data_IF_561029610252
#
_entry.id   IF_561029610252
#
_cell.length_a   1.000
_cell.length_b   1.000
_cell.length_c   1.000
_cell.angle_alpha   90.00
_cell.angle_beta   90.00
_cell.angle_gamma   90.00
#
_symmetry.space_group_name_H-M   'P 1'
#
loop_
_entity.id
_entity.type
_entity.pdbx_description
1 polymer ?
#
# COMPACT_ATOMS: atom_id res chain seq x y z
N UNK A 1 3.44 13.22 -19.90
CA UNK A 1 3.32 12.52 -18.42
C UNK A 1 4.29 11.00 -18.50
N UNK A 2 4.97 10.48 -18.35
CA UNK A 2 5.87 9.52 -18.11
C UNK A 2 5.14 8.70 -16.71
N UNK A 3 4.87 7.92 -17.09
CA UNK A 3 3.84 6.47 -15.99
C UNK A 3 4.65 5.31 -16.20
N UNK A 4 4.80 5.03 -15.16
CA UNK A 4 5.39 3.62 -14.50
C UNK A 4 4.32 2.83 -13.14
N UNK A 5 4.46 1.38 -13.30
CA UNK A 5 4.23 0.55 -12.70
C UNK A 5 5.00 0.26 -11.27
N UNK A 6 5.12 0.52 -9.91
CA UNK A 6 5.87 -0.04 -8.73
C UNK A 6 5.50 -1.55 -8.09
N UNK A 7 5.64 -2.46 -8.88
CA UNK A 7 5.09 -3.48 -8.62
C UNK A 7 5.67 -4.46 -7.32
N UNK A 8 5.72 -4.92 -6.59
CA UNK A 8 6.28 -5.95 -5.53
C UNK A 8 5.61 -6.97 -5.57
N UNK A 9 6.59 -8.07 -5.58
CA UNK A 9 6.12 -9.29 -5.83
C UNK A 9 7.34 -10.81 -4.78
N UNK A 10 6.86 -11.58 -4.27
CA UNK A 10 7.70 -12.43 -4.06
C UNK A 10 7.99 -13.57 -4.61
N UNK A 11 9.35 -14.29 -4.78
CA UNK A 11 9.83 -15.16 -4.99
C UNK A 11 9.21 -15.91 -6.27
N UNK A 12 9.50 -14.85 -7.41
CA UNK A 12 9.58 -15.15 -8.70
C UNK A 12 11.09 -16.17 -9.11
N UNK A 13 11.07 -17.26 -9.47
CA UNK A 13 12.35 -18.06 -9.58
C UNK A 13 12.79 -17.37 -11.29
N UNK A 14 12.10 -17.49 -11.98
CA UNK A 14 12.23 -17.17 -13.49
C UNK A 14 12.09 -16.22 -13.97
N UNK A 15 13.02 -15.12 -14.95
CA UNK A 15 12.16 -14.32 -15.69
C UNK A 15 10.64 -14.76 -16.70
N UNK A 16 10.99 -15.20 -17.16
CA UNK A 16 9.83 -15.95 -18.28
C UNK A 16 8.77 -15.86 -17.05
N UNK A 17 8.50 -16.44 -16.08
CA UNK A 17 7.22 -16.39 -15.02
C UNK A 17 6.42 -15.10 -14.33
N UNK A 18 7.43 -14.19 -14.60
CA UNK A 18 7.09 -12.47 -14.70
C UNK A 18 6.71 -11.62 -15.64
N UNK A 19 7.02 -12.27 -16.87
CA UNK A 19 6.43 -11.59 -18.15
C UNK A 19 5.08 -12.38 -18.54
N UNK A 20 4.96 -13.70 -18.10
CA UNK A 20 3.48 -14.56 -18.04
C UNK A 20 2.81 -13.52 -16.71
N UNK A 21 3.51 -13.34 -15.79
CA UNK A 21 2.54 -12.49 -14.53
C UNK A 21 1.85 -10.84 -14.93
N UNK A 22 3.16 -10.34 -16.05
CA UNK A 22 2.59 -8.60 -15.98
C UNK A 22 1.12 -9.18 -17.38
N UNK A 23 1.30 -10.11 -17.82
CA UNK A 23 0.34 -10.67 -19.63
C UNK A 23 -1.01 -10.98 -18.15
N UNK A 24 -0.82 -11.65 -17.57
CA UNK A 24 -2.38 -11.97 -16.88
C UNK A 24 -2.75 -10.72 -16.02
N UNK A 25 -2.03 -10.06 -15.37
CA UNK A 25 -2.45 -8.87 -14.73
C UNK A 25 -2.50 -7.73 -15.51
N UNK A 26 -2.67 -7.81 -17.06
CA UNK A 26 -2.92 -6.97 -17.71
C UNK A 26 -2.24 -6.10 -17.92
N UNK A 27 -1.09 -5.89 -17.16
CA UNK A 27 0.29 -4.76 -16.67
C UNK A 27 1.06 -4.09 -18.32
N UNK A 28 0.39 -3.06 -18.90
CA UNK A 28 0.80 -2.84 -20.19
C UNK A 28 1.46 -1.43 -20.31
N UNK A 29 2.04 -1.45 -19.17
CA UNK A 29 2.60 0.03 -19.50
C UNK A 29 4.65 -0.28 -18.64
N UNK A 30 5.06 0.57 -18.54
CA UNK A 30 6.64 0.60 -17.99
C UNK A 30 6.14 0.51 -16.54
N UNK A 31 7.46 -0.66 -16.18
CA UNK A 31 7.40 -1.44 -14.80
C UNK A 31 8.20 -1.49 -13.90
N UNK A 32 8.71 -1.25 -12.93
CA UNK A 32 9.87 -1.71 -11.89
C UNK A 32 9.28 -2.63 -10.72
N UNK A 33 9.85 -3.35 -11.49
CA UNK A 33 9.37 -4.82 -10.49
C UNK A 33 10.36 -5.14 -9.30
N UNK A 34 10.29 -5.18 -8.09
CA UNK A 34 11.29 -5.53 -7.04
C UNK A 34 10.43 -7.30 -6.72
N UNK A 35 11.43 -7.89 -6.91
CA UNK A 35 10.94 -9.41 -6.73
C UNK A 35 11.63 -9.34 -4.82
N UNK A 36 11.35 -9.90 -4.27
CA UNK A 36 11.70 -10.51 -2.92
C UNK A 36 12.38 -11.64 -3.09
N UNK A 37 13.87 -12.12 -3.49
CA UNK A 37 14.02 -13.27 -3.36
C UNK A 37 15.54 -13.62 -2.60
N UNK A 38 16.07 -14.62 -2.29
CA UNK A 38 17.24 -14.83 -1.80
C UNK A 38 18.48 -15.06 -2.52
N UNK A 39 18.62 -14.27 -3.47
CA UNK A 39 19.94 -13.63 -4.47
C UNK A 39 19.38 -12.55 -4.85
N UNK A 40 20.76 -11.72 -5.28
CA UNK A 40 20.63 -10.04 -6.30
C UNK A 40 20.97 -10.40 -7.76
N UNK A 41 20.33 -9.95 -8.90
CA UNK A 41 20.31 -9.44 -9.59
C UNK A 41 19.04 -8.58 -10.51
N UNK A 42 19.47 -7.79 -11.17
CA UNK A 42 19.08 -6.67 -11.95
C UNK A 42 18.91 -7.01 -13.16
N UNK A 43 17.66 -6.95 -13.63
CA UNK A 43 17.83 -7.04 -15.45
C UNK A 43 16.86 -5.80 -15.94
N UNK A 44 17.21 -5.37 -17.24
CA UNK A 44 16.23 -4.25 -17.49
C UNK A 44 15.75 -4.81 -19.13
N UNK A 45 14.89 -5.02 -19.88
CA UNK A 45 14.14 -5.20 -20.81
C UNK A 45 13.37 -4.58 -21.59
N UNK A 46 13.15 -4.10 -22.50
CA UNK A 46 12.81 -3.76 -23.82
C UNK A 46 11.56 -4.92 -24.53
N UNK A 47 9.71 -3.90 -24.11
CA UNK A 47 8.92 -5.66 -24.65
C UNK A 47 7.80 -5.25 -25.27
N UNK A 48 7.56 -4.98 -26.37
CA UNK A 48 6.34 -4.57 -26.86
C UNK A 48 6.67 -2.87 -26.77
N UNK A 49 7.75 -2.20 -27.10
CA UNK A 49 7.44 -1.09 -26.36
C UNK A 49 7.60 -0.25 -24.86
N UNK A 50 7.29 -0.93 -24.26
CA UNK A 50 7.42 -0.83 -22.50
C UNK A 50 8.75 -1.49 -22.01
N UNK A 51 9.51 -0.65 -20.73
CA UNK A 51 10.35 -0.70 -20.13
C UNK A 51 9.82 -1.65 -19.13
N UNK A 52 10.58 -2.48 -19.14
CA UNK A 52 10.63 -3.84 -17.75
C UNK A 52 11.46 -3.58 -17.07
N UNK A 53 11.85 -3.38 -15.67
CA UNK A 53 13.23 -3.29 -14.59
C UNK A 53 12.76 -4.54 -13.78
N UNK A 54 13.45 -5.39 -13.69
CA UNK A 54 13.35 -6.43 -12.17
C UNK A 54 14.50 -6.25 -12.05
N UNK A 55 14.31 -6.47 -10.69
CA UNK A 55 14.77 -5.99 -9.56
C UNK A 55 14.99 -7.48 -8.46
N UNK A 56 15.89 -8.24 -8.66
CA UNK A 56 15.42 -9.98 -8.16
C UNK A 56 16.58 -9.22 -6.10
N UNK A 57 15.98 -8.88 -5.15
CA UNK A 57 16.81 -8.59 -4.54
C UNK A 57 16.37 -9.48 -2.65
N UNK A 58 17.69 -9.64 -1.96
CA UNK A 58 18.02 -10.37 -1.21
C UNK A 58 17.29 -9.63 0.10
N UNK A 59 16.18 -9.11 -0.14
CA UNK A 59 15.43 -8.45 1.05
C UNK A 59 14.45 -8.25 1.04
N UNK A 60 13.53 -8.32 2.05
CA UNK A 60 12.33 -8.47 2.86
C UNK A 60 11.52 -7.63 3.36
N UNK A 61 10.34 -6.91 2.92
CA UNK A 61 9.65 -6.09 3.73
C UNK A 61 8.83 -5.42 2.27
N UNK A 62 7.07 -5.31 2.13
CA UNK A 62 6.73 -4.44 1.26
C UNK A 62 6.87 -3.00 1.33
N UNK A 63 7.22 -2.60 2.73
CA UNK A 63 7.92 -1.33 2.61
C UNK A 63 8.78 -0.82 2.22
N UNK A 64 10.14 -1.91 2.26
CA UNK A 64 11.45 -1.70 1.86
C UNK A 64 11.24 -2.01 0.40
N UNK A 65 10.44 -3.00 -0.47
CA UNK A 65 10.30 -3.32 -1.47
C UNK A 65 9.89 -2.09 -2.18
N UNK A 66 8.75 -1.16 -1.97
CA UNK A 66 8.15 -0.50 -2.45
C UNK A 66 9.38 1.10 -2.72
N UNK A 67 9.33 1.53 -1.23
CA UNK A 67 10.72 2.43 -1.03
C UNK A 67 12.04 2.32 -2.41
N UNK A 68 12.41 0.42 -2.52
CA UNK A 68 13.54 0.27 -3.36
C UNK A 68 12.82 0.75 -4.41
N UNK A 69 11.60 0.81 -5.40
CA UNK A 69 11.09 0.76 -6.86
C UNK A 69 11.14 2.20 -7.07
N UNK A 70 10.61 3.20 -5.65
CA UNK A 70 10.20 4.34 -6.02
C UNK A 70 11.91 5.43 -6.00
N UNK A 71 12.86 4.80 -5.71
CA UNK A 71 14.29 5.56 -5.38
C UNK A 71 14.63 5.24 -7.18
N UNK A 72 14.04 4.35 -7.89
CA UNK A 72 14.49 4.09 -9.07
C UNK A 72 14.02 4.64 -10.39
N UNK A 73 12.51 5.09 -9.78
CA UNK A 73 11.98 5.67 -10.93
C UNK A 73 12.18 7.18 -11.46
N UNK A 74 12.08 7.15 -12.87
CA UNK A 74 12.06 8.43 -12.82
C UNK A 74 10.64 9.35 -13.79
N UNK A 75 9.50 8.40 -13.66
CA UNK A 75 8.78 8.74 -13.92
C UNK A 75 8.08 9.73 -13.24
N UNK A 76 6.78 10.72 -14.00
CA UNK A 76 6.23 11.51 -13.45
C UNK A 76 4.98 11.44 -12.14
N UNK A 77 4.32 10.03 -13.21
CA UNK A 77 4.01 9.71 -12.15
C UNK A 77 3.68 7.96 -11.94
N UNK A 78 3.49 7.64 -11.12
CA UNK A 78 4.10 6.36 -10.30
C UNK A 78 2.20 5.51 -9.80
N UNK A 79 2.42 4.43 -9.90
CA UNK A 79 0.96 3.51 -9.22
C UNK A 79 1.81 2.27 -8.83
N UNK A 80 1.55 2.62 -7.12
CA UNK A 80 2.01 0.36 -6.48
C UNK A 80 1.06 0.26 -6.94
N UNK A 81 1.44 -1.45 -7.24
CA UNK A 81 0.94 -2.44 -6.71
C UNK A 81 1.89 -3.72 -6.37
N UNK A 82 0.54 -4.66 -6.09
CA UNK A 82 0.83 -5.83 -5.60
C UNK A 82 0.65 -7.12 -6.50
N UNK A 83 1.59 -8.14 -6.70
CA UNK A 83 0.99 -9.49 -7.13
C UNK A 83 -0.15 -10.02 -7.63
N UNK A 84 -1.58 -9.63 -6.57
CA UNK A 84 -2.70 -10.32 -6.82
C UNK A 84 -3.57 -9.30 -7.18
N UNK A 85 -3.31 -8.08 -7.98
CA UNK A 85 -3.96 -7.11 -8.65
C UNK A 85 -3.79 -8.12 -10.18
N UNK A 86 -5.06 -7.45 -11.00
CA UNK A 86 -5.68 -7.06 -12.33
C UNK A 86 -6.28 -5.89 -12.72
N UNK A 87 -5.48 -5.14 -13.70
CA UNK A 87 -5.29 -3.92 -14.21
C UNK A 87 -6.78 -3.82 -15.32
N UNK A 88 -7.84 -3.23 -15.14
CA UNK A 88 -8.99 -2.57 -16.00
C UNK A 88 -8.05 -2.34 -17.31
N UNK A 89 -9.14 -2.34 -18.52
CA UNK A 89 -8.43 -1.50 -19.73
C UNK A 89 -8.51 0.01 -19.62
N UNK A 90 -6.68 0.49 -20.22
CA UNK A 90 -6.79 1.73 -20.53
C UNK A 90 -6.75 2.16 -18.76
N UNK A 91 -6.35 1.80 -18.08
CA UNK A 91 -6.00 2.11 -16.59
C UNK A 91 -5.23 3.51 -16.36
N UNK A 92 -3.85 3.27 -17.13
CA UNK A 92 -3.01 4.27 -17.50
C UNK A 92 -3.82 5.64 -17.76
N UNK A 93 -4.74 5.56 -18.53
CA UNK A 93 -5.42 6.57 -19.28
C UNK A 93 -6.20 7.48 -18.14
N UNK A 94 -6.70 6.64 -17.52
CA UNK A 94 -8.26 7.12 -16.64
C UNK A 94 -7.26 7.40 -15.34
N UNK A 95 -5.89 7.20 -15.19
CA UNK A 95 -4.88 7.90 -14.23
C UNK A 95 -4.25 9.06 -14.61
N UNK A 96 -3.87 9.03 -16.17
CA UNK A 96 -2.94 10.53 -15.93
C UNK A 96 -4.04 11.28 -16.16
N UNK A 97 -5.86 11.07 -16.96
CA UNK A 97 -6.74 11.99 -16.67
C UNK A 97 -7.41 12.26 -15.56
N UNK A 98 -7.13 11.82 -14.47
CA UNK A 98 -7.69 11.77 -13.05
C UNK A 98 -6.52 13.38 -13.00
N UNK A 99 -5.05 13.21 -13.01
CA UNK A 99 -4.12 14.04 -12.65
C UNK A 99 -4.00 15.25 -13.86
N UNK A 100 -4.79 15.07 -14.86
CA UNK A 100 -5.63 16.41 -15.45
C UNK A 100 -6.32 17.25 -15.00
N UNK A 101 -7.22 16.46 -14.39
CA UNK A 101 -8.67 16.91 -13.90
C UNK A 101 -8.47 17.54 -12.61
N UNK A 102 -7.34 17.00 -11.86
CA UNK A 102 -7.31 17.27 -10.39
C UNK A 102 -5.50 18.57 -10.37
N UNK A 103 -5.35 18.79 -11.16
CA UNK A 103 -3.79 19.46 -11.53
C UNK A 103 -2.79 19.72 -9.72
N UNK A 104 -3.79 20.42 -8.98
CA UNK A 104 -3.41 20.30 -7.40
C UNK A 104 -3.40 19.35 -6.48
N UNK A 105 -3.51 17.95 -7.03
CA UNK A 105 -3.54 16.86 -6.48
C UNK A 105 -1.94 16.51 -6.63
N UNK A 106 -1.20 15.66 -5.35
CA UNK A 106 -0.07 15.11 -5.00
C UNK A 106 -0.07 13.50 -5.56
N UNK A 107 -1.15 12.96 -4.78
CA UNK A 107 -1.45 11.82 -4.67
C UNK A 107 -3.65 11.45 -5.07
N UNK A 108 -3.37 10.51 -5.70
CA UNK A 108 -5.15 9.97 -6.21
C UNK A 108 -4.84 9.29 -5.52
N UNK A 109 -6.04 8.57 -4.57
CA UNK A 109 -6.92 7.16 -4.76
C UNK A 109 -7.97 6.76 -5.05
N UNK A 110 -7.41 6.16 -5.86
CA UNK A 110 -8.53 5.24 -6.89
C UNK A 110 -9.08 4.06 -6.46
N UNK A 111 -10.77 3.83 -7.08
CA UNK A 111 -11.50 2.54 -6.68
C UNK A 111 -10.44 1.19 -7.50
N UNK A 112 -9.96 0.49 -6.76
CA UNK A 112 -9.80 -0.93 -6.79
C UNK A 112 -11.14 -2.08 -6.10
N UNK A 113 -11.60 -2.71 -7.24
CA UNK A 113 -12.53 -3.84 -6.75
C UNK A 113 -11.65 -5.03 -5.56
N UNK A 114 -11.78 -5.41 -4.19
CA UNK A 114 -11.92 -6.40 -4.32
C UNK A 114 -12.62 -7.45 -4.86
N UNK A 115 -12.04 -8.71 -4.59
CA UNK A 115 -13.07 -10.05 -4.88
C UNK A 115 -12.88 -10.47 -3.54
N UNK A 116 -12.22 -10.52 -2.51
CA UNK A 116 -12.41 -10.90 -0.88
C UNK A 116 -13.66 -10.39 -0.15
N UNK A 117 -15.20 -11.02 0.02
CA UNK A 117 -15.66 -10.12 0.52
C UNK A 117 -15.80 -10.29 2.29
N UNK A 118 -14.52 -11.00 2.60
CA UNK A 118 -14.21 -10.74 3.61
C UNK A 118 -13.20 -9.37 3.94
N UNK A 119 -12.54 -9.23 2.90
CA UNK A 119 -11.57 -8.39 3.40
C UNK A 119 -11.92 -7.01 2.05
N UNK A 120 -12.77 -5.83 2.21
CA UNK A 120 -13.58 -5.36 1.00
C UNK A 120 -12.30 -4.38 1.25
N UNK A 121 -12.11 -3.76 -0.60
CA UNK A 121 -11.08 -2.56 -0.34
C UNK A 121 -11.95 -1.46 -0.37
N UNK A 122 -11.69 -0.26 0.38
CA UNK A 122 -12.42 1.05 0.93
C UNK A 122 -12.99 1.54 -0.96
N UNK A 123 -14.73 1.64 -0.61
CA UNK A 123 -14.91 1.78 -2.02
C UNK A 123 -14.88 3.27 -2.40
N UNK A 124 -14.68 3.58 -3.43
CA UNK A 124 -14.20 5.49 -3.46
C UNK A 124 -15.29 5.58 -4.67
N UNK A 125 -17.07 6.39 -4.47
CA UNK A 125 -17.92 6.80 -5.48
C UNK A 125 -17.89 8.33 -5.93
N UNK A 126 -17.11 9.11 -5.33
CA UNK A 126 -16.72 10.44 -5.98
C UNK A 126 -15.42 10.81 -5.33
N UNK A 127 -15.32 11.96 -6.11
CA UNK A 127 -13.97 13.04 -5.58
C UNK A 127 -14.24 13.54 -4.43
N UNK A 128 -13.42 13.34 -3.91
CA UNK A 128 -13.00 13.94 -2.34
C UNK A 128 -11.69 13.96 -1.88
N UNK A 129 -11.63 15.27 -1.28
CA UNK A 129 -10.37 15.47 -0.45
C UNK A 129 -10.42 14.45 1.07
N UNK A 130 -8.98 13.73 0.98
CA UNK A 130 -8.41 13.02 2.12
C UNK A 130 -7.87 13.83 3.18
N UNK A 131 -8.27 13.21 4.28
CA UNK A 131 -7.74 14.36 5.31
C UNK A 131 -6.99 13.08 6.50
N UNK A 132 -6.64 13.50 7.80
CA UNK A 132 -6.10 12.84 8.50
C UNK A 132 -6.86 11.42 9.22
N UNK A 133 -7.58 11.74 9.30
CA UNK A 133 -8.93 10.64 10.06
C UNK A 133 -9.76 9.75 9.34
N UNK A 134 -9.26 10.04 7.93
CA UNK A 134 -10.02 9.23 6.92
C UNK A 134 -9.31 8.17 5.72
N UNK A 135 -8.12 8.87 5.93
CA UNK A 135 -6.68 8.07 5.36
C UNK A 135 -6.76 6.66 5.07
N UNK A 136 -6.33 6.47 6.61
CA UNK A 136 -6.16 5.15 6.93
C UNK A 136 -6.79 4.25 6.67
N UNK A 137 -8.13 4.15 5.74
CA UNK A 137 -8.91 2.92 5.18
C UNK A 137 -8.11 3.14 3.97
N UNK A 138 -7.10 3.20 3.19
CA UNK A 138 -6.83 2.98 1.83
C UNK A 138 -5.60 2.60 1.83
N UNK A 139 -5.55 1.41 0.90
CA UNK A 139 -4.27 0.24 0.65
C UNK A 139 -3.23 0.84 -0.21
N UNK A 140 -2.10 0.30 -0.54
CA UNK A 140 -1.33 1.25 -1.56
C UNK A 140 -1.55 0.89 -2.95
N UNK A 141 -1.96 -0.30 -3.18
CA UNK A 141 -2.84 -1.00 -4.63
C UNK A 141 -4.03 0.27 -5.31
N UNK A 142 -4.35 1.09 -4.47
CA UNK A 142 -5.15 2.41 -4.70
C UNK A 142 -4.20 3.74 -5.15
N UNK A 143 -3.03 3.83 -4.67
CA UNK A 143 -2.29 5.17 -4.84
C UNK A 143 -1.51 5.03 -6.13
N UNK A 144 -2.05 5.84 -6.65
CA UNK A 144 -1.00 7.24 -7.72
C UNK A 144 -0.68 8.20 -7.62
N UNK A 145 0.61 8.75 -7.43
CA UNK A 145 1.23 9.88 -6.80
C UNK A 145 2.44 10.51 -8.47
N UNK A 146 2.67 11.79 -7.87
CA UNK A 146 3.16 12.47 -8.68
C UNK A 146 4.67 12.76 -7.93
N UNK A 147 5.51 11.91 -8.57
CA UNK A 147 7.03 11.31 -7.83
C UNK A 147 7.65 12.74 -7.32
N UNK A 148 7.38 13.49 -8.33
CA UNK A 148 8.29 14.49 -7.49
C UNK A 148 7.76 15.36 -6.13
N UNK A 149 6.23 15.47 -5.97
CA UNK A 149 5.96 15.61 -4.24
C UNK A 149 7.15 14.64 -3.50
N UNK A 150 6.76 13.30 -3.56
CA UNK A 150 7.10 12.92 -2.76
C UNK A 150 8.79 13.06 -2.48
N UNK A 151 9.58 12.89 -3.44
CA UNK A 151 11.06 13.40 -3.65
C UNK A 151 10.85 14.86 -2.85
N UNK A 152 10.69 15.60 -2.91
CA UNK A 152 10.46 17.26 -2.32
C UNK A 152 10.52 17.05 -0.81
N UNK A 153 9.03 16.50 -0.52
CA UNK A 153 8.82 15.75 0.87
C UNK A 153 9.44 14.93 1.60
N UNK A 154 10.33 14.10 0.93
CA UNK A 154 11.21 12.79 1.39
C UNK A 154 10.29 11.94 2.22
N UNK A 155 9.26 11.62 1.49
CA UNK A 155 7.99 10.84 1.89
C UNK A 155 8.98 9.18 1.68
N UNK A 156 8.55 8.51 2.41
CA UNK A 156 9.06 6.60 1.94
C UNK A 156 7.82 6.04 3.04
N UNK A 157 7.81 4.77 2.62
CA UNK A 157 7.37 3.55 3.33
C UNK A 157 7.81 3.50 5.09
N UNK A 158 7.19 2.91 5.91
CA UNK A 158 7.68 2.54 6.99
C UNK A 158 8.12 1.30 6.36
N UNK A 159 9.57 0.90 6.69
CA UNK A 159 10.09 -0.50 6.83
C UNK A 159 9.82 -1.33 8.20
N UNK A 160 9.23 -0.61 9.08
CA UNK A 160 8.57 -2.01 10.55
C UNK A 160 7.15 -1.95 10.23
N UNK A 161 7.02 -1.73 9.46
CA UNK A 161 5.03 -2.01 9.38
C UNK A 161 4.96 -2.61 8.07
N UNK A 162 4.01 -3.53 7.69
CA UNK A 162 3.76 -4.02 6.24
C UNK A 162 3.75 -5.63 6.34
N UNK A 163 3.99 -6.58 5.31
CA UNK A 163 3.88 -7.99 5.31
C UNK A 163 5.12 -8.02 4.99
N UNK A 164 6.11 -8.91 5.77
CA UNK A 164 7.41 -9.31 5.83
C UNK A 164 8.23 -8.51 6.81
N UNK A 165 7.13 -7.26 7.72
CA UNK A 165 8.13 -6.67 8.66
C UNK A 165 7.75 -6.83 10.07
N UNK A 166 8.11 -6.55 10.75
CA UNK A 166 8.07 -6.90 12.65
C UNK A 166 6.87 -6.41 12.97
N UNK A 167 6.14 -5.08 12.26
CA UNK A 167 4.40 -5.27 12.70
C UNK A 167 3.49 -5.73 11.24
N UNK A 168 2.80 -6.81 11.13
CA UNK A 168 2.53 -7.28 10.18
C UNK A 168 1.34 -5.98 9.21
N UNK A 169 1.06 -5.12 9.62
CA UNK A 169 0.59 -4.35 8.47
C UNK A 169 0.31 -2.51 9.15
N UNK A 170 0.40 -1.85 8.02
CA UNK A 170 0.03 -0.20 8.31
C UNK A 170 0.81 0.53 7.75
N UNK A 171 1.88 0.02 7.03
CA UNK A 171 2.85 0.83 6.26
C UNK A 171 2.10 1.87 4.87
N UNK A 172 0.89 1.44 4.44
CA UNK A 172 0.44 2.58 3.75
C UNK A 172 -0.33 3.22 4.39
N UNK A 173 -1.13 3.09 5.55
CA UNK A 173 -2.14 4.26 6.12
C UNK A 173 -0.86 4.86 6.85
N UNK A 174 0.34 4.99 7.50
CA UNK A 174 1.53 5.74 7.56
C UNK A 174 2.32 6.34 6.63
N UNK A 175 2.46 5.94 5.57
CA UNK A 175 2.84 6.70 4.21
C UNK A 175 1.63 7.21 3.89
N UNK A 176 0.66 7.40 3.82
CA UNK A 176 -1.02 8.29 3.62
C UNK A 176 -0.87 9.33 4.40
N UNK A 177 -0.22 9.23 5.88
CA UNK A 177 -0.60 10.08 7.19
C UNK A 177 0.62 10.87 6.92
N UNK A 178 1.70 10.41 6.81
CA UNK A 178 3.05 11.17 6.73
C UNK A 178 2.95 12.26 5.17
N UNK A 179 2.55 11.60 3.86
CA UNK A 179 1.57 12.59 2.86
C UNK A 179 1.44 13.98 3.53
N UNK A 180 0.05 13.35 4.14
CA UNK A 180 -0.84 14.62 4.59
C UNK A 180 0.16 15.71 5.24
N UNK A 181 0.54 15.11 6.58
CA UNK A 181 1.55 15.71 7.28
C UNK A 181 2.68 16.94 6.71
N UNK A 182 2.84 16.20 5.94
CA UNK A 182 4.17 16.86 5.06
C UNK A 182 3.56 18.16 4.03
N UNK A 183 2.08 18.25 4.22
CA UNK A 183 1.31 19.28 3.24
C UNK A 183 0.86 18.51 2.02
N UNK A 184 0.66 17.27 1.82
CA UNK A 184 0.72 17.06 0.20
C UNK A 184 -1.05 16.88 0.17
N UNK A 185 -1.54 17.17 -0.63
CA UNK A 185 -3.04 16.87 -1.17
C UNK A 185 -3.51 15.99 -1.75
N UNK A 186 -4.15 15.08 -1.02
CA UNK A 186 -4.91 13.49 -1.18
C UNK A 186 -6.36 13.75 -1.91
N UNK A 187 -6.44 13.26 -2.96
CA UNK A 187 -8.03 12.86 -3.61
C UNK A 187 -8.47 11.53 -3.67
N UNK A 188 -9.48 11.71 -3.63
CA UNK A 188 -10.06 9.86 -4.23
C UNK A 188 -10.29 10.71 -5.51
N UNK A 189 -10.76 9.51 -6.33
CA UNK A 189 -11.12 9.11 -7.98
C UNK A 189 -12.14 7.95 -8.04
N UNK A 190 -13.13 8.26 -8.62
CA UNK A 190 -13.95 6.97 -8.50
C UNK A 190 -13.62 5.65 -9.73
N UNK A 191 -12.71 6.14 -10.49
CA UNK A 191 -12.56 5.05 -11.81
C UNK A 191 -12.31 4.40 -10.86
N UNK A 192 -12.75 2.87 -11.85
CA UNK A 192 -12.17 1.70 -11.15
C UNK A 192 -10.56 1.44 -12.18
N UNK A 193 -9.74 1.34 -11.39
CA UNK A 193 -8.79 0.68 -12.45
C UNK A 193 -8.16 -0.77 -12.09
N UNK A 194 -8.62 -1.19 -11.47
CA UNK A 194 -8.00 -2.73 -11.22
C UNK A 194 -8.99 -3.66 -10.24
N UNK A 195 -8.79 -4.71 -10.23
CA UNK A 195 -9.26 -5.85 -9.50
C UNK A 195 -8.10 -6.74 -8.46
N UNK A 196 -8.63 -6.94 -7.12
CA UNK A 196 -7.06 -7.33 -6.08
C UNK A 196 -7.79 -8.77 -5.73
N UNK A 197 -7.35 -9.87 -5.66
CA UNK A 197 -7.94 -11.18 -5.30
C UNK A 197 -8.00 -11.34 -4.16
N UNK A 198 -6.69 -11.12 -3.07
CA UNK A 198 -6.56 -11.30 -1.56
C UNK A 198 -6.97 -12.48 -1.38
N UNK A 199 -6.81 -13.52 -2.10
CA UNK A 199 -7.18 -14.73 -1.89
C UNK A 199 -5.87 -15.32 -0.64
N UNK A 200 -5.07 -15.27 -0.59
CA UNK A 200 -3.93 -15.82 0.32
C UNK A 200 -3.49 -14.07 1.18
N UNK A 201 -3.56 -14.19 2.52
CA UNK A 201 -2.81 -13.33 3.18
C UNK A 201 -1.03 -13.70 4.17
N UNK A 202 -0.41 -13.42 3.80
CA UNK A 202 0.94 -13.84 4.77
C UNK A 202 0.26 -13.14 6.38
N UNK A 203 -0.20 -12.10 6.60
CA UNK A 203 -0.26 -11.47 7.59
C UNK A 203 -1.46 -11.08 8.44
N UNK A 204 -2.21 -12.01 7.57
CA UNK A 204 -3.25 -11.60 8.33
C UNK A 204 -4.71 -12.89 8.89
N UNK A 205 -4.02 -13.23 9.85
CA UNK A 205 -4.58 -14.83 10.39
C UNK A 205 -6.12 -14.37 11.32
N UNK A 206 -6.63 -13.33 10.98
CA UNK A 206 -7.83 -12.85 11.61
C UNK A 206 -7.51 -12.02 12.69
N UNK A 207 -8.92 -11.53 13.48
CA UNK A 207 -8.35 -10.49 14.68
C UNK A 207 -8.35 -10.99 15.89
N UNK A 208 -6.74 -11.52 15.82
CA UNK A 208 -6.22 -12.75 17.21
C UNK A 208 -5.48 -11.27 17.62
N UNK A 209 -4.75 -11.72 19.33
CA UNK A 209 -3.66 -11.11 20.19
C UNK A 209 -2.72 -10.29 19.09
N UNK A 210 -2.34 -10.92 18.30
CA UNK A 210 -1.29 -10.36 17.32
C UNK A 210 -1.39 -9.16 16.69
N UNK A 211 -2.88 -9.60 15.93
CA UNK A 211 -3.86 -7.75 15.11
C UNK A 211 -3.86 -7.22 15.82
N UNK A 212 -4.12 -6.96 17.23
CA UNK A 212 -4.47 -5.80 18.79
C UNK A 212 -2.85 -5.43 18.59
N UNK A 213 -2.04 -5.98 18.90
CA UNK A 213 -0.74 -5.76 19.38
C UNK A 213 0.32 -5.05 18.13
N UNK A 214 0.08 -5.19 16.78
CA UNK A 214 0.64 -4.29 15.89
C UNK A 214 -0.72 -3.38 15.20
N UNK A 215 -1.97 -3.59 15.73
CA UNK A 215 -2.50 -2.17 15.33
C UNK A 215 -2.16 -1.30 16.42
N UNK A 216 -2.35 -1.19 17.83
CA UNK A 216 -1.36 -0.92 18.81
C UNK A 216 -0.03 -0.16 18.59
N UNK A 217 0.63 -0.52 18.38
CA UNK A 217 1.99 -0.02 17.60
C UNK A 217 1.96 0.81 16.45
N UNK A 218 0.99 0.46 15.65
CA UNK A 218 0.35 1.47 14.50
C UNK A 218 0.14 3.16 15.00
N UNK A 219 -0.77 2.46 15.89
CA UNK A 219 -1.58 3.98 16.46
C UNK A 219 -0.55 4.82 17.11
N UNK A 220 0.05 4.16 18.12
CA UNK A 220 1.53 5.04 18.65
C UNK A 220 2.25 5.42 17.70
N UNK A 221 2.74 4.89 16.12
CA UNK A 221 3.60 5.42 15.33
C UNK A 221 3.04 6.40 15.03
N UNK A 222 1.43 6.70 14.39
CA UNK A 222 0.85 7.46 13.75
C UNK A 222 -0.11 8.86 14.40
N UNK A 223 -0.27 8.26 15.88
CA UNK A 223 -0.48 9.24 16.71
C UNK A 223 -0.41 9.52 17.98
N UNK A 224 -0.19 11.15 18.22
CA UNK A 224 0.10 11.79 19.85
C UNK A 224 -0.58 10.96 20.58
N UNK A 225 -2.35 10.42 20.60
CA UNK A 225 -2.38 10.16 21.60
C UNK A 225 -3.55 9.04 21.17
N UNK A 226 -2.72 7.88 21.13
CA UNK A 226 -3.10 6.28 20.89
C UNK A 226 -3.58 5.40 21.36
N UNK A 227 -3.82 5.39 22.94
CA UNK A 227 -4.65 5.01 23.65
C UNK A 227 -6.51 5.73 23.25
N UNK A 228 -6.44 6.69 23.12
CA UNK A 228 -8.05 7.19 22.81
C UNK A 228 -8.25 6.95 21.60
N UNK A 229 -6.92 6.91 20.63
CA UNK A 229 -7.51 6.00 18.99
C UNK A 229 -8.11 4.90 19.42
N UNK A 230 -7.33 4.00 20.05
CA UNK A 230 -7.15 2.71 20.53
C UNK A 230 -8.84 2.17 20.64
N UNK A 231 -9.10 3.10 21.58
CA UNK A 231 -10.65 2.48 22.23
C UNK A 231 -12.04 3.39 21.03
N UNK A 232 -11.80 4.55 20.79
CA UNK A 232 -12.64 4.84 19.47
C UNK A 232 -12.98 3.83 18.29
N UNK A 233 -11.41 3.46 17.81
CA UNK A 233 -11.80 2.53 16.76
C UNK A 233 -12.14 1.24 17.32
N UNK A 234 -12.04 0.59 18.67
CA UNK A 234 -12.74 -0.47 19.01
C UNK A 234 -14.18 -0.51 19.03
N UNK A 235 -14.81 0.63 19.72
CA UNK A 235 -15.90 0.94 19.60
C UNK A 235 -16.60 1.22 18.05
N UNK A 236 -15.81 1.65 17.03
CA UNK A 236 -16.38 1.89 15.69
C UNK A 236 -16.33 0.74 14.99
N UNK A 237 -15.45 0.20 15.36
CA UNK A 237 -14.97 -1.65 14.54
C UNK A 237 -15.30 -2.55 15.09
N UNK A 238 -16.54 -2.78 16.60
CA UNK A 238 -16.87 -3.38 17.15
C UNK A 238 -17.65 -4.95 16.27
N UNK A 239 -18.13 -4.90 15.48
CA UNK A 239 -19.04 -5.53 14.54
C UNK A 239 -18.13 -5.93 13.12
N UNK A 240 -16.96 -5.30 13.28
CA UNK A 240 -15.74 -6.02 12.11
C UNK A 240 -14.85 -6.87 12.96
N UNK A 241 -14.46 -6.57 13.51
CA UNK A 241 -13.48 -7.50 14.75
C UNK A 241 -14.32 -8.46 15.02
N UNK A 242 -14.24 -9.15 14.54
CA UNK A 242 -15.42 -10.81 14.77
C UNK A 242 -13.70 -11.83 15.69
N UNK A 243 -13.94 -11.63 16.84
CA UNK A 243 -12.38 -12.12 17.66
C UNK A 243 -13.56 -12.91 18.91
N UNK A 244 -12.60 -14.02 19.07
CA UNK A 244 -12.76 -14.52 20.74
C UNK A 244 -12.35 -13.90 21.47
N UNK A 245 -12.23 -12.69 21.58
CA UNK A 245 -11.33 -11.78 22.25
C UNK A 245 -12.29 -10.70 22.65
N UNK A 246 -12.56 -10.57 24.36
CA UNK A 246 -13.07 -9.97 25.00
C UNK A 246 -12.96 -8.71 24.34
N UNK A 247 -13.43 -7.04 24.52
CA UNK A 247 -13.25 -6.13 23.93
C UNK A 247 -12.54 -5.55 24.71
N UNK A 248 -12.18 -6.27 26.38
CA UNK A 248 -11.17 -5.45 27.55
C UNK A 248 -10.01 -6.08 27.09
N UNK A 249 -10.09 -7.66 26.42
CA UNK A 249 -8.81 -8.05 26.02
C UNK A 249 -8.14 -7.65 24.57
N UNK A 250 -9.18 -7.37 23.79
CA UNK A 250 -8.41 -6.63 22.55
C UNK A 250 -7.67 -5.06 23.12
N UNK A 251 -8.48 -4.05 23.83
CA UNK A 251 -7.83 -2.66 24.47
C UNK A 251 -6.66 -3.37 24.70
N UNK A 252 -6.57 -3.94 26.05
CA UNK A 252 -5.28 -5.00 26.91
C UNK A 252 -4.29 -4.65 25.31
N UNK A 253 -4.45 -5.89 24.70
CA UNK A 253 -3.03 -5.91 23.46
C UNK A 253 -2.97 -4.53 22.88
N UNK A 254 -3.67 -3.88 22.40
CA UNK A 254 -3.51 -2.73 21.72
C UNK A 254 -2.58 -1.64 23.10
N UNK A 255 -2.79 -1.67 23.97
CA UNK A 255 -1.88 -1.12 25.30
C UNK A 255 -0.90 -1.38 25.08
N UNK A 256 -0.75 -3.12 25.29
CA UNK A 256 1.03 -3.41 24.74
C UNK A 256 1.51 -3.27 23.93
N UNK A 257 0.67 -3.40 22.51
CA UNK A 257 1.56 -2.72 21.44
C UNK A 257 1.96 -1.41 21.09
N UNK A 258 1.15 -0.61 21.78
CA UNK A 258 1.56 0.95 22.06
C UNK A 258 3.00 1.13 23.07
N UNK A 259 2.84 0.46 24.26
CA UNK A 259 3.61 0.50 24.90
C UNK A 259 5.18 -0.28 24.69
N UNK A 260 5.30 -1.36 23.56
CA UNK A 260 5.98 -2.08 23.23
C UNK A 260 6.88 -0.93 22.10
N UNK A 261 6.03 0.02 21.31
CA UNK A 261 6.48 0.62 20.29
C UNK A 261 7.10 2.12 20.81
N UNK A 262 6.69 2.55 22.21
CA UNK A 262 6.93 3.68 22.70
C UNK A 262 8.44 3.60 23.51
N UNK A 263 8.26 2.53 23.99
CA UNK A 263 9.39 1.85 24.87
C UNK A 263 10.85 1.11 24.22
N UNK A 264 11.01 0.83 22.98
CA UNK A 264 11.90 -0.39 22.23
C UNK A 264 12.25 0.36 20.91
N UNK A 265 11.46 1.66 20.41
CA UNK A 265 11.29 2.00 18.77
C UNK A 265 11.59 3.69 19.40
#
# INVERSE_FOLDING_TARGET
>A
MKFEILLSIVDKKENNDIYKHLTEKNITTDVIIVNQTNFNNISKKNVNGKTIKILNLNEHGIGLSRNTALQRTDADIVLFADDDEKFEDNYQIKILNAFDKLPNADIILFNVKSQNSLRPAAEISKIKKVYWYNSMKYGAYQIAIKVVSLKKKRITFSTLFGGGSKFGSGEDSLFLLDALNAGLKIYTYPDKIATVEQKSSTWFNGYNKRFFFDRGALFAAAFKFPKIIALVQLFRKRNVYISNLSLLQQYKYLCIGIKYFNNKL
#
